data_IF_114999215133
#
_entry.id   IF_114999215133
#
_cell.length_a   1.000
_cell.length_b   1.000
_cell.length_c   1.000
_cell.angle_alpha   90.00
_cell.angle_beta   90.00
_cell.angle_gamma   90.00
#
_symmetry.space_group_name_H-M   'P 1'
#
loop_
_entity.id
_entity.type
_entity.pdbx_description
1 polymer ?
#
# COMPACT_ATOMS: atom_id res chain seq x y z
N UNK A 1 -2.41 3.92 -0.08
CA UNK A 1 -1.37 4.34 -1.63
C UNK A 1 -2.07 3.44 -2.04
N UNK A 2 -2.47 3.76 -3.66
CA UNK A 2 -3.65 3.38 -4.53
C UNK A 2 -2.77 4.11 -6.06
N UNK A 3 -3.57 2.47 -6.79
CA UNK A 3 -3.28 2.69 -7.89
C UNK A 3 -4.36 2.34 -8.75
N UNK A 4 -5.05 3.52 -9.31
CA UNK A 4 -5.99 3.39 -9.66
C UNK A 4 -6.09 2.99 -11.82
N UNK A 5 -4.80 3.03 -11.58
CA UNK A 5 -4.62 2.58 -13.20
C UNK A 5 -4.62 1.06 -13.34
N UNK A 6 -4.77 0.41 -12.08
CA UNK A 6 -4.52 -0.76 -12.56
C UNK A 6 -5.38 -1.74 -13.18
N UNK A 7 -5.01 -2.80 -13.73
CA UNK A 7 -6.17 -3.57 -15.00
C UNK A 7 -7.68 -3.92 -13.91
N UNK A 8 -8.92 -3.65 -14.47
CA UNK A 8 -10.01 -3.73 -13.51
C UNK A 8 -10.07 -5.25 -13.55
N UNK A 9 -9.49 -6.33 -13.96
CA UNK A 9 -9.57 -7.45 -13.90
C UNK A 9 -8.37 -8.15 -13.21
N UNK A 10 -7.74 -7.80 -12.75
CA UNK A 10 -6.88 -7.55 -11.67
C UNK A 10 -7.59 -7.15 -10.32
N UNK A 11 -7.55 -5.97 -10.51
CA UNK A 11 -8.24 -4.98 -9.10
C UNK A 11 -9.64 -4.86 -9.13
N UNK A 12 -10.50 -6.08 -9.08
CA UNK A 12 -12.04 -5.77 -8.88
C UNK A 12 -12.33 -5.39 -7.45
N UNK A 13 -13.10 -4.54 -7.14
CA UNK A 13 -14.42 -4.70 -8.18
C UNK A 13 -14.37 -3.10 -9.23
N UNK A 14 -12.88 -2.24 -8.85
CA UNK A 14 -13.02 -0.57 -9.02
C UNK A 14 -11.88 -0.32 -9.63
N UNK A 15 -10.96 -1.60 -9.90
CA UNK A 15 -9.80 -0.79 -10.57
C UNK A 15 -8.65 -0.72 -9.81
N UNK A 16 -8.64 -0.84 -8.26
CA UNK A 16 -7.82 0.25 -7.16
C UNK A 16 -7.11 -0.92 -6.95
N UNK A 17 -5.91 -0.73 -6.91
CA UNK A 17 -5.03 -1.56 -6.41
C UNK A 17 -4.06 -0.97 -5.05
N UNK A 18 -4.47 -1.41 -3.70
CA UNK A 18 -3.35 -0.97 -2.79
C UNK A 18 -2.08 -1.47 -2.71
N UNK A 19 -1.12 -0.71 -3.01
CA UNK A 19 0.41 -0.93 -2.69
C UNK A 19 0.86 -1.15 -1.37
N UNK A 20 -0.34 0.05 -0.55
CA UNK A 20 0.32 0.01 0.96
C UNK A 20 -0.67 0.62 1.77
N UNK A 21 -0.86 0.40 2.71
CA UNK A 21 -2.03 0.52 4.16
C UNK A 21 -1.22 0.51 5.49
N UNK A 22 -1.65 2.16 5.77
CA UNK A 22 -0.85 2.27 7.09
C UNK A 22 -1.91 3.06 7.94
N UNK A 23 -2.12 2.70 9.33
CA UNK A 23 -2.61 3.62 10.14
C UNK A 23 -2.39 3.71 11.80
N UNK A 24 -3.17 4.59 12.23
CA UNK A 24 -3.08 4.73 13.66
C UNK A 24 -1.54 5.36 13.94
N UNK A 25 -0.87 6.39 12.94
CA UNK A 25 0.19 6.78 12.86
C UNK A 25 -0.09 8.01 14.05
N UNK A 26 0.90 7.49 14.63
CA UNK A 26 0.96 8.87 16.21
C UNK A 26 1.26 10.10 15.67
N UNK A 27 0.42 11.18 16.01
CA UNK A 27 0.45 12.94 15.55
C UNK A 27 2.14 13.32 15.84
N UNK A 28 2.43 12.46 16.54
CA UNK A 28 4.48 13.00 16.41
C UNK A 28 5.52 12.38 15.34
N UNK A 29 5.01 11.35 14.48
CA UNK A 29 5.68 11.08 13.54
C UNK A 29 5.17 12.11 12.44
N UNK A 30 5.92 12.51 12.13
CA UNK A 30 5.98 13.63 10.74
C UNK A 30 6.83 13.02 9.52
N UNK A 31 7.22 12.09 9.84
CA UNK A 31 8.20 11.83 8.39
C UNK A 31 8.17 10.02 8.72
N UNK A 32 8.47 9.18 7.34
CA UNK A 32 8.55 8.08 7.21
C UNK A 32 9.70 7.67 6.61
N UNK A 33 10.52 7.06 7.16
CA UNK A 33 12.04 6.32 6.49
C UNK A 33 12.37 5.54 5.35
N UNK A 34 12.76 6.15 4.37
CA UNK A 34 12.65 4.91 3.24
C UNK A 34 13.12 3.36 3.34
N UNK A 35 12.09 2.67 3.04
CA UNK A 35 12.12 1.29 3.97
C UNK A 35 11.77 0.85 5.30
N UNK A 36 11.42 1.66 5.84
CA UNK A 36 11.04 1.46 7.69
C UNK A 36 10.36 1.94 7.58
N UNK A 37 9.37 1.06 8.58
CA UNK A 37 7.88 1.68 9.45
C UNK A 37 7.97 1.18 10.87
N UNK A 38 8.17 2.58 11.63
CA UNK A 38 7.93 2.09 13.06
C UNK A 38 6.85 1.53 13.44
N UNK A 39 7.30 0.75 14.85
CA UNK A 39 6.18 -0.57 15.44
C UNK A 39 5.17 0.67 15.87
N UNK A 40 5.09 1.74 16.21
CA UNK A 40 3.61 2.47 16.51
C UNK A 40 2.87 2.27 15.20
N UNK A 41 3.21 2.07 14.22
CA UNK A 41 2.18 2.37 13.13
C UNK A 41 2.10 1.32 12.99
N UNK A 42 0.24 1.11 12.12
CA UNK A 42 0.07 -0.12 12.07
C UNK A 42 -0.15 -0.59 10.88
N UNK A 43 0.34 -1.64 9.91
CA UNK A 43 -0.14 -2.05 8.65
C UNK A 43 -1.10 -2.78 8.46
N UNK A 44 -2.13 -2.60 7.11
CA UNK A 44 -2.94 -3.84 7.05
C UNK A 44 -2.55 -4.58 5.79
N UNK A 45 -3.36 -5.62 5.63
CA UNK A 45 -3.41 -6.00 3.84
C UNK A 45 -3.46 -5.31 2.84
N UNK A 46 -2.31 -4.91 1.96
CA UNK A 46 -2.30 -4.36 0.80
C UNK A 46 -3.00 -5.47 -0.37
N UNK A 47 -3.49 -5.48 -1.67
CA UNK A 47 -3.43 -5.74 -2.55
C UNK A 47 -3.29 -7.28 -2.68
N UNK A 48 -1.79 -7.74 -2.31
CA UNK A 48 -1.36 -8.97 -2.74
C UNK A 48 -1.28 -9.49 -1.29
N UNK A 49 -2.38 -9.22 -0.22
CA UNK A 49 -2.67 -9.70 0.84
C UNK A 49 -1.45 -9.80 2.15
N UNK A 50 -0.44 -8.71 1.98
CA UNK A 50 0.84 -8.75 2.58
C UNK A 50 0.95 -7.69 3.40
N UNK A 51 1.46 -7.59 4.70
CA UNK A 51 1.28 -6.37 5.97
C UNK A 51 2.98 -5.62 5.66
N UNK A 52 2.97 -5.05 3.97
CA UNK A 52 4.35 -4.10 3.57
C UNK A 52 3.88 -3.75 2.22
N UNK A 53 5.05 -2.58 1.94
CA UNK A 53 4.53 -1.54 1.11
C UNK A 53 4.85 -2.78 0.19
N UNK A 54 4.23 -2.55 -1.22
CA UNK A 54 4.43 -3.35 -2.73
C UNK A 54 4.79 -2.25 -3.44
N UNK A 55 6.10 -2.49 -3.93
CA UNK A 55 6.33 -1.60 -5.48
C UNK A 55 5.33 -1.49 -6.45
N UNK A 56 5.87 -0.38 -7.60
CA UNK A 56 4.96 -0.13 -8.47
C UNK A 56 5.53 -1.71 -9.53
N UNK A 57 4.30 -2.60 -9.91
CA UNK A 57 4.65 -3.37 -10.85
C UNK A 57 3.75 -3.61 -11.55
N UNK A 58 3.46 -2.72 -12.80
CA UNK A 58 2.29 -2.38 -13.99
C UNK A 58 2.58 -3.52 -14.62
N UNK A 59 1.58 -4.09 -15.30
CA UNK A 59 1.25 -5.31 -16.41
C UNK A 59 2.29 -5.25 -17.17
N UNK A 60 3.54 -5.86 -18.14
CA UNK A 60 3.60 -5.53 -18.88
C UNK A 60 2.76 -5.78 -20.37
N UNK A 61 3.07 -5.51 -21.04
CA UNK A 61 1.77 -5.73 -22.54
C UNK A 61 1.94 -6.91 -22.68
#
# INVERSE_FOLDING_TARGET
>A
MDDPDAPVELAPPHGIWDHWIIYNIPASITQLQEGEVNDDIKVLNNSWKEKKYGGPMPASR
#
